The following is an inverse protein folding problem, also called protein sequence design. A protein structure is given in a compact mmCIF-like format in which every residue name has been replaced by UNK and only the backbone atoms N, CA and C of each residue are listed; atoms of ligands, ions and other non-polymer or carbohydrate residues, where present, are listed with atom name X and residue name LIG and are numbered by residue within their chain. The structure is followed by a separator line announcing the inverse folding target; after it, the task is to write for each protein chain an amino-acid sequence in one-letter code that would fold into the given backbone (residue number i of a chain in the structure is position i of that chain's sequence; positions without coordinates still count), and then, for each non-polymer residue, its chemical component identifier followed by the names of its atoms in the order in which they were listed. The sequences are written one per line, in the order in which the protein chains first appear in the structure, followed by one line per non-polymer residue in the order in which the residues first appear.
data_IF_720071787742
#
_entry.id   IF_720071787742
#
_cell.length_a   1.000
_cell.length_b   1.000
_cell.length_c   1.000
_cell.angle_alpha   90.00
_cell.angle_beta   90.00
_cell.angle_gamma   90.00
#
_symmetry.space_group_name_H-M   'P 1'
#
loop_
_entity.id
_entity.type
_entity.pdbx_description
1 polymer ?
#
# COMPACT_ATOMS: atom_id res chain seq x y z
N UNK A 1 -37.07 4.06 17.87
CA UNK A 1 -36.29 5.61 18.21
C UNK A 1 -37.19 6.97 17.49
N UNK A 2 -37.72 7.90 18.59
CA UNK A 2 -38.75 8.81 17.41
C UNK A 2 -38.16 10.18 17.30
N UNK A 3 -36.79 9.82 16.66
CA UNK A 3 -35.94 11.00 16.21
C UNK A 3 -36.37 11.63 15.05
N UNK A 4 -37.10 12.65 14.51
CA UNK A 4 -37.14 13.43 13.19
C UNK A 4 -35.85 13.88 12.89
N UNK A 5 -35.52 12.99 11.95
CA UNK A 5 -34.04 13.07 11.18
C UNK A 5 -34.20 14.40 9.91
N UNK A 6 -35.94 14.13 9.24
CA UNK A 6 -35.73 14.71 8.19
C UNK A 6 -35.38 16.32 7.88
N UNK A 7 -34.83 17.27 8.58
CA UNK A 7 -34.22 18.34 8.36
C UNK A 7 -32.58 18.35 8.58
N UNK A 8 -32.19 17.25 8.77
CA UNK A 8 -30.99 17.05 9.02
C UNK A 8 -30.00 17.15 8.05
N UNK A 9 -29.07 18.01 7.68
CA UNK A 9 -28.26 17.84 6.69
C UNK A 9 -26.43 17.70 6.82
N UNK A 10 -26.16 17.38 8.04
CA UNK A 10 -24.74 16.93 8.48
C UNK A 10 -25.14 16.16 9.77
N UNK A 11 -24.82 14.68 9.48
CA UNK A 11 -25.02 13.68 10.42
C UNK A 11 -22.91 13.72 11.09
N UNK A 12 -22.32 14.30 11.01
CA UNK A 12 -20.96 14.12 11.18
C UNK A 12 -20.56 13.80 12.60
N UNK A 13 -19.74 12.73 12.64
CA UNK A 13 -19.50 12.54 14.17
C UNK A 13 -20.65 12.23 14.93
N UNK A 14 -21.75 12.24 14.84
CA UNK A 14 -23.41 11.31 15.31
C UNK A 14 -23.11 10.62 16.75
N UNK A 15 -22.10 9.71 16.21
CA UNK A 15 -22.00 8.67 17.28
C UNK A 15 -20.61 8.53 17.33
N UNK A 16 -19.83 9.20 17.03
CA UNK A 16 -18.01 9.05 17.26
C UNK A 16 -18.03 8.49 19.03
N UNK A 17 -17.12 7.90 19.31
CA UNK A 17 -16.73 7.48 20.42
C UNK A 17 -17.52 6.70 21.40
N UNK A 18 -18.67 6.21 20.58
CA UNK A 18 -19.96 5.48 21.16
C UNK A 18 -19.07 3.72 21.44
N UNK A 19 -18.42 3.67 21.99
CA UNK A 19 -17.31 2.73 22.26
C UNK A 19 -17.92 1.12 22.61
N UNK A 20 -18.73 1.34 23.49
CA UNK A 20 -20.01 0.55 24.40
C UNK A 20 -20.82 -0.33 23.54
N UNK A 21 -21.25 0.65 22.18
CA UNK A 21 -22.50 0.42 21.55
C UNK A 21 -22.12 -0.93 20.82
N UNK A 22 -23.18 -1.71 21.10
CA UNK A 22 -23.01 -3.13 20.41
C UNK A 22 -23.75 -3.43 19.06
N UNK A 23 -25.09 -2.83 19.04
CA UNK A 23 -25.89 -3.02 17.73
C UNK A 23 -26.75 -1.45 18.10
N UNK A 24 -26.83 -1.55 16.84
CA UNK A 24 -27.67 0.00 16.62
C UNK A 24 -28.68 0.10 14.87
N UNK A 25 -29.61 0.33 15.34
CA UNK A 25 -30.47 0.25 13.74
C UNK A 25 -31.04 1.69 14.04
N UNK A 26 -30.74 1.95 12.86
CA UNK A 26 -30.97 3.48 12.10
C UNK A 26 -31.88 3.43 11.18
N UNK A 27 -32.89 2.40 10.80
CA UNK A 27 -33.85 2.14 9.16
C UNK A 27 -34.22 3.08 9.24
N UNK A 28 -34.86 3.65 10.44
CA UNK A 28 -36.11 4.74 10.38
C UNK A 28 -35.44 6.45 10.47
N UNK A 29 -34.10 6.57 9.56
CA UNK A 29 -33.77 8.06 9.94
C UNK A 29 -33.93 8.51 8.47
N UNK A 30 -34.69 9.38 8.35
CA UNK A 30 -34.41 9.80 7.40
C UNK A 30 -33.37 11.04 6.97
N UNK A 31 -32.32 10.44 5.78
CA UNK A 31 -30.95 11.22 5.65
C UNK A 31 -31.19 11.89 4.45
N UNK A 32 -31.95 11.84 3.59
CA UNK A 32 -32.54 12.37 1.99
C UNK A 32 -31.76 14.10 2.01
N UNK A 33 -32.01 14.29 3.22
CA UNK A 33 -30.93 15.88 2.83
C UNK A 33 -29.37 15.94 3.76
N UNK A 34 -28.95 14.44 4.15
CA UNK A 34 -27.83 14.60 4.62
C UNK A 34 -26.61 14.54 3.60
N UNK A 35 -25.77 15.56 3.61
CA UNK A 35 -24.51 15.78 2.65
C UNK A 35 -23.10 15.10 3.48
N UNK A 36 -23.35 15.29 4.41
CA UNK A 36 -21.85 14.61 5.33
C UNK A 36 -21.74 13.84 6.28
N UNK A 37 -21.69 12.92 6.36
CA UNK A 37 -21.29 11.39 7.47
C UNK A 37 -19.88 11.10 8.07
N UNK A 38 -19.15 11.97 7.63
CA UNK A 38 -17.85 12.11 7.98
C UNK A 38 -17.46 11.38 9.71
N UNK A 39 -16.81 11.03 10.04
CA UNK A 39 -16.57 10.31 11.28
C UNK A 39 -18.10 9.73 12.47
N UNK A 40 -19.00 9.56 10.98
CA UNK A 40 -20.19 9.25 12.05
C UNK A 40 -20.20 7.92 12.83
N UNK A 41 -19.46 7.40 13.19
CA UNK A 41 -19.54 5.86 13.71
C UNK A 41 -17.77 5.83 14.25
N UNK A 42 -17.07 6.67 13.97
CA UNK A 42 -15.59 6.69 14.30
C UNK A 42 -15.54 6.40 15.94
N UNK A 43 -14.95 5.43 16.35
CA UNK A 43 -14.42 4.33 17.13
C UNK A 43 -15.23 4.12 18.09
N UNK A 44 -16.08 3.50 17.06
CA UNK A 44 -17.45 2.67 17.32
C UNK A 44 -16.57 1.14 17.47
N UNK A 45 -16.04 0.93 18.61
CA UNK A 45 -15.18 -0.08 18.95
C UNK A 45 -15.97 -1.69 19.10
N UNK A 46 -16.84 -1.16 19.79
CA UNK A 46 -17.39 -2.67 19.74
C UNK A 46 -18.99 -3.15 19.13
N UNK A 47 -19.13 -2.07 17.78
CA UNK A 47 -20.36 -2.11 17.00
C UNK A 47 -20.34 -3.63 16.68
N UNK A 48 -21.43 -4.30 16.60
CA UNK A 48 -21.14 -5.91 15.77
C UNK A 48 -21.83 -5.88 14.96
N UNK A 49 -22.84 -4.82 14.95
CA UNK A 49 -24.67 -4.95 13.81
C UNK A 49 -24.60 -3.42 14.15
N UNK A 50 -25.08 -3.13 12.75
CA UNK A 50 -25.53 -1.82 12.14
C UNK A 50 -26.21 -1.95 11.38
N UNK A 51 -27.61 -1.69 11.00
CA UNK A 51 -28.21 -1.40 10.24
C UNK A 51 -28.67 -0.44 9.58
N UNK A 52 -28.16 0.45 8.43
CA UNK A 52 -28.79 1.09 7.85
C UNK A 52 -29.34 1.10 6.25
N UNK A 53 -29.82 0.05 6.21
CA UNK A 53 -30.27 -0.31 4.63
C UNK A 53 -31.75 1.11 4.45
N UNK A 54 -31.31 2.10 5.61
CA UNK A 54 -33.25 2.70 4.72
C UNK A 54 -32.18 4.42 5.27
N UNK A 55 -30.85 4.41 4.84
CA UNK A 55 -30.25 5.54 4.23
C UNK A 55 -30.49 6.10 3.02
N UNK A 56 -30.96 6.82 2.62
CA UNK A 56 -30.85 8.13 1.00
C UNK A 56 -29.94 8.61 1.27
N UNK A 57 -29.01 8.37 0.46
CA UNK A 57 -27.71 9.00 0.83
C UNK A 57 -27.52 9.80 -0.89
N UNK A 58 -28.50 10.22 -1.57
CA UNK A 58 -28.53 10.73 -2.92
C UNK A 58 -27.27 12.07 -2.85
N UNK A 59 -27.57 13.33 -1.80
CA UNK A 59 -27.11 14.10 -1.32
C UNK A 59 -25.90 14.12 -0.66
N UNK A 60 -25.42 12.82 -0.74
CA UNK A 60 -23.80 12.61 0.23
C UNK A 60 -22.49 12.93 -0.38
N UNK A 61 -22.19 13.91 -0.11
CA UNK A 61 -20.32 14.08 -0.81
C UNK A 61 -19.23 13.81 0.17
N UNK A 62 -19.26 13.73 1.30
CA UNK A 62 -18.20 13.10 2.28
C UNK A 62 -19.11 11.95 3.26
N UNK A 63 -18.05 11.06 3.16
CA UNK A 63 -18.16 9.90 4.25
C UNK A 63 -16.72 9.54 4.31
N UNK A 64 -15.63 10.41 4.64
CA UNK A 64 -14.08 10.13 5.62
C UNK A 64 -14.08 9.41 6.48
N UNK A 65 -13.80 8.64 6.81
CA UNK A 65 -13.66 8.05 8.36
C UNK A 65 -14.81 7.71 9.08
N UNK A 66 -15.67 7.01 8.46
CA UNK A 66 -17.20 6.72 8.42
C UNK A 66 -16.90 5.98 9.41
N UNK A 67 -16.88 4.53 9.72
CA UNK A 67 -16.30 3.48 9.86
C UNK A 67 -15.02 3.51 10.61
N UNK A 68 -14.38 4.16 10.81
CA UNK A 68 -12.57 4.19 11.18
C UNK A 68 -12.87 4.08 12.81
N UNK A 69 -11.80 2.72 12.82
CA UNK A 69 -12.19 1.87 14.10
C UNK A 69 -13.31 1.09 14.55
N UNK A 70 -14.22 0.87 13.94
CA UNK A 70 -15.17 0.01 14.59
C UNK A 70 -15.23 -1.42 14.46
N UNK A 71 -13.98 -1.80 14.82
CA UNK A 71 -13.34 -2.76 15.17
C UNK A 71 -13.54 -4.15 15.47
N UNK A 72 -14.70 -4.37 16.25
CA UNK A 72 -15.71 -5.29 16.19
C UNK A 72 -16.90 -5.30 15.03
N UNK A 73 -16.66 -4.63 13.51
CA UNK A 73 -17.67 -5.42 12.61
C UNK A 73 -17.60 -6.13 12.03
N UNK A 74 -18.52 -6.62 11.54
CA UNK A 74 -17.97 -8.42 10.98
C UNK A 74 -18.86 -8.32 9.86
N UNK A 75 -19.70 -7.23 9.50
CA UNK A 75 -20.43 -7.25 8.55
C UNK A 75 -21.03 -5.61 7.91
N UNK A 76 -21.26 -5.48 6.28
CA UNK A 76 -21.57 -4.44 6.32
C UNK A 76 -22.05 -4.64 4.88
N UNK A 77 -22.96 -4.18 4.53
CA UNK A 77 -24.04 -3.91 3.54
C UNK A 77 -24.02 -2.35 3.42
N UNK A 78 -23.73 -2.12 1.97
CA UNK A 78 -23.74 -0.91 1.62
C UNK A 78 -24.32 -0.35 -0.38
N UNK A 79 -25.02 -1.77 -0.56
CA UNK A 79 -25.40 -1.48 -2.07
C UNK A 79 -26.81 -0.78 -1.88
N UNK A 80 -27.81 -0.16 -1.13
CA UNK A 80 -27.98 0.58 -1.29
C UNK A 80 -27.34 2.60 -1.10
N UNK A 81 -26.63 2.26 -0.86
CA UNK A 81 -25.96 3.65 -1.06
C UNK A 81 -25.36 4.59 -2.65
N UNK A 82 -25.67 5.55 -3.09
CA UNK A 82 -25.78 6.25 -4.11
C UNK A 82 -24.34 7.21 -3.37
N UNK A 83 -23.59 6.92 -4.12
CA UNK A 83 -21.94 7.87 -3.99
C UNK A 83 -21.37 8.37 -4.89
N UNK A 84 -22.34 8.78 -5.52
CA UNK A 84 -22.14 9.56 -6.98
C UNK A 84 -22.05 10.97 -6.52
N UNK A 85 -21.68 11.37 -6.04
CA UNK A 85 -21.46 12.95 -5.06
C UNK A 85 -20.54 12.72 -4.40
N UNK A 86 -19.94 11.51 -3.87
CA UNK A 86 -18.80 11.34 -2.87
C UNK A 86 -17.36 11.67 -3.63
N UNK A 87 -16.89 12.58 -2.92
CA UNK A 87 -15.65 13.30 -3.13
C UNK A 87 -14.29 12.62 -2.46
N UNK A 88 -14.87 11.94 -1.42
CA UNK A 88 -13.47 11.06 -0.39
C UNK A 88 -13.81 10.50 0.12
N UNK A 89 -13.37 9.22 0.28
CA UNK A 89 -13.32 7.78 1.08
C UNK A 89 -12.32 7.56 2.16
N UNK A 90 -11.39 8.88 2.29
CA UNK A 90 -10.48 8.68 3.19
C UNK A 90 -10.87 7.65 4.48
N UNK A 91 -10.18 6.63 4.56
CA UNK A 91 -10.50 6.06 6.06
C UNK A 91 -11.84 5.70 6.50
N UNK A 92 -12.49 5.33 5.48
CA UNK A 92 -13.55 5.07 5.09
C UNK A 92 -14.16 3.52 6.34
N UNK A 93 -13.17 2.68 5.97
CA UNK A 93 -13.22 1.55 6.91
C UNK A 93 -12.28 0.98 7.51
N UNK A 94 -10.94 2.04 7.78
CA UNK A 94 -9.83 1.95 8.11
C UNK A 94 -10.10 1.32 9.32
N UNK A 95 -8.91 0.20 10.11
CA UNK A 95 -9.41 -0.20 11.28
C UNK A 95 -10.30 -0.98 11.59
N UNK A 96 -11.35 -1.63 10.96
CA UNK A 96 -12.37 -2.36 10.88
C UNK A 96 -11.95 -4.11 10.76
N UNK A 97 -11.23 -4.21 12.03
CA UNK A 97 -10.07 -5.71 12.10
C UNK A 97 -10.71 -6.69 11.94
N UNK A 98 -12.08 -6.60 12.57
CA UNK A 98 -13.15 -8.04 12.20
C UNK A 98 -14.08 -7.92 11.25
N UNK A 99 -13.97 -7.21 10.52
CA UNK A 99 -15.09 -7.09 8.68
C UNK A 99 -14.59 -8.06 8.30
N UNK A 100 -15.23 -9.07 8.13
CA UNK A 100 -15.10 -10.62 7.21
C UNK A 100 -15.48 -10.00 5.64
N UNK A 101 -17.01 -9.93 5.23
CA UNK A 101 -17.86 -9.37 4.65
C UNK A 101 -18.06 -7.68 4.51
N UNK A 102 -18.13 -6.87 3.27
CA UNK A 102 -18.20 -6.04 2.90
C UNK A 102 -19.03 -5.82 1.57
N UNK A 103 -20.07 -5.40 1.10
CA UNK A 103 -20.94 -5.46 0.10
C UNK A 103 -20.83 -3.88 -0.36
N UNK A 104 -20.03 -3.95 -1.30
CA UNK A 104 -19.56 -2.71 -2.00
C UNK A 104 -20.25 -2.34 -3.84
N UNK A 105 -21.35 -3.53 -3.57
CA UNK A 105 -21.72 -3.69 -5.38
C UNK A 105 -21.83 -2.36 -6.38
N UNK A 106 -22.61 -1.23 -5.29
CA UNK A 106 -22.68 -0.62 -6.04
C UNK A 106 -22.24 1.26 -5.83
N UNK A 107 -21.12 0.80 -5.34
CA UNK A 107 -20.45 2.36 -5.15
C UNK A 107 -20.11 3.17 -6.35
N UNK A 108 -20.72 3.79 -6.45
CA UNK A 108 -20.06 5.02 -7.74
C UNK A 108 -18.85 5.90 -7.18
N UNK A 109 -17.78 5.53 -7.65
CA UNK A 109 -16.29 6.00 -7.49
C UNK A 109 -16.20 7.21 -8.34
N UNK A 110 -16.39 7.84 -9.37
CA UNK A 110 -16.32 8.45 -10.09
C UNK A 110 -15.84 9.77 -9.87
N UNK A 111 -16.02 10.33 -8.81
CA UNK A 111 -16.03 11.88 -8.39
C UNK A 111 -15.24 11.77 -6.84
N UNK A 112 -14.55 10.20 -6.64
CA UNK A 112 -13.55 10.19 -5.48
C UNK A 112 -12.11 10.58 -6.37
N UNK A 113 -11.62 11.64 -4.70
CA UNK A 113 -9.97 12.16 -5.03
C UNK A 113 -8.94 11.90 -4.29
N UNK A 114 -9.42 11.07 -2.95
CA UNK A 114 -8.30 10.19 -2.18
C UNK A 114 -9.19 9.09 -1.72
N UNK A 115 -8.66 8.33 -1.97
CA UNK A 115 -8.67 6.78 -1.35
C UNK A 115 -7.52 6.21 -0.39
N UNK A 116 -7.16 7.27 0.47
CA UNK A 116 -6.09 6.78 1.30
C UNK A 116 -6.53 5.99 2.61
N UNK A 117 -5.71 5.08 2.58
CA UNK A 117 -5.98 4.43 4.20
C UNK A 117 -7.59 3.64 4.21
N UNK A 118 -8.04 3.99 2.52
CA UNK A 118 -9.64 3.21 2.93
C UNK A 118 -10.16 1.89 3.31
N UNK A 119 -8.78 0.77 3.39
CA UNK A 119 -9.53 -0.37 3.65
C UNK A 119 -8.42 -0.67 5.37
N UNK A 120 -7.46 0.14 5.20
CA UNK A 120 -6.26 0.01 5.93
C UNK A 120 -6.84 -0.75 7.34
N UNK A 121 -5.91 -1.31 7.64
CA UNK A 121 -6.09 -2.96 9.12
C UNK A 121 -7.32 -3.32 9.29
N UNK A 122 -7.93 -3.86 7.47
CA UNK A 122 -9.61 -4.54 7.97
C UNK A 122 -8.82 -6.21 7.67
N UNK A 123 -7.60 -6.43 8.83
CA UNK A 123 -7.21 -7.83 9.13
C UNK A 123 -8.15 -8.99 8.53
N UNK A 124 -9.18 -8.59 8.65
CA UNK A 124 -10.18 -10.02 8.67
C UNK A 124 -11.12 -10.41 7.70
N UNK A 125 -10.78 -9.60 6.65
CA UNK A 125 -11.25 -9.43 5.50
C UNK A 125 -10.45 -10.14 4.08
N UNK A 126 -11.06 -11.36 3.91
CA UNK A 126 -10.63 -12.17 2.90
C UNK A 126 -10.53 -11.82 1.66
N UNK A 127 -11.54 -11.53 1.34
CA UNK A 127 -11.75 -10.50 -0.02
C UNK A 127 -12.82 -9.77 -0.22
N UNK A 128 -12.47 -8.55 -1.55
CA UNK A 128 -13.18 -7.36 -1.74
C UNK A 128 -13.57 -7.44 -3.14
N UNK A 129 -15.03 -7.27 -3.60
CA UNK A 129 -14.97 -6.93 -4.71
C UNK A 129 -15.17 -5.48 -4.69
N UNK A 130 -14.14 -4.99 -5.80
CA UNK A 130 -14.05 -3.19 -6.19
C UNK A 130 -14.11 -2.94 -7.38
N UNK A 131 -14.42 -4.38 -8.62
CA UNK A 131 -14.51 -4.22 -10.11
C UNK A 131 -15.35 -3.39 -10.62
N UNK A 132 -16.68 -2.52 -9.86
CA UNK A 132 -16.93 -1.55 -10.13
C UNK A 132 -16.10 -0.16 -9.44
N UNK A 133 -15.12 -0.06 -9.06
CA UNK A 133 -14.64 1.27 -8.92
C UNK A 133 -13.93 2.08 -9.92
N UNK A 134 -14.40 3.26 -10.26
CA UNK A 134 -13.60 4.08 -10.94
C UNK A 134 -12.45 5.03 -10.59
N UNK A 135 -11.52 4.87 -10.24
CA UNK A 135 -10.11 5.52 -10.24
C UNK A 135 -9.61 6.84 -11.07
N UNK A 136 -10.02 7.23 -12.07
CA UNK A 136 -9.51 7.87 -12.70
C UNK A 136 -9.22 9.09 -13.01
N UNK A 137 -10.24 9.87 -11.21
CA UNK A 137 -9.79 11.31 -11.08
C UNK A 137 -9.33 10.99 -9.09
N UNK A 138 -8.47 9.66 -8.71
CA UNK A 138 -7.76 9.25 -7.25
C UNK A 138 -6.38 9.92 -8.11
N UNK A 139 -6.18 10.63 -6.99
CA UNK A 139 -4.86 11.58 -6.77
C UNK A 139 -4.20 10.34 -5.35
N UNK A 140 -4.41 10.41 -4.40
CA UNK A 140 -3.95 9.20 -3.26
C UNK A 140 -4.51 8.40 -3.05
N UNK A 141 -3.91 7.20 -3.23
CA UNK A 141 -4.20 5.74 -2.73
C UNK A 141 -3.05 5.32 -1.56
N UNK A 142 -2.49 5.96 -0.87
CA UNK A 142 -2.05 5.87 0.13
C UNK A 142 -2.31 4.56 1.05
N UNK A 143 -1.73 3.89 1.33
CA UNK A 143 -1.80 2.56 2.25
C UNK A 143 -3.26 1.84 2.53
N UNK A 144 -3.93 1.99 0.92
CA UNK A 144 -5.07 1.98 0.88
C UNK A 144 -5.89 0.26 1.33
N UNK A 145 -4.44 -0.54 1.12
CA UNK A 145 -4.82 -2.18 1.49
C UNK A 145 -3.80 -2.12 2.72
N UNK A 146 -3.30 -1.51 3.03
CA UNK A 146 -2.17 -1.70 4.44
C UNK A 146 -2.95 -2.89 5.33
N UNK A 147 -2.12 -3.61 5.99
CA UNK A 147 -2.54 -4.62 7.03
C UNK A 147 -3.62 -5.48 7.07
N UNK A 148 -4.18 -5.40 5.46
CA UNK A 148 -5.19 -6.29 5.09
C UNK A 148 -4.80 -8.01 5.04
N UNK A 149 -4.40 -8.37 5.90
CA UNK A 149 -3.56 -9.75 6.53
C UNK A 149 -4.11 -11.09 5.99
N UNK A 150 -5.48 -10.90 5.63
CA UNK A 150 -6.36 -12.47 5.55
C UNK A 150 -6.26 -12.45 3.57
N UNK A 151 -6.12 -10.76 3.18
CA UNK A 151 -6.20 -11.08 1.38
C UNK A 151 -5.37 -12.19 1.24
N UNK A 152 -5.91 -12.75 -0.44
CA UNK A 152 -4.76 -14.26 -0.23
C UNK A 152 -4.62 -13.23 -1.92
N UNK A 153 -5.66 -12.28 -2.95
CA UNK A 153 -5.76 -12.26 -3.98
C UNK A 153 -6.69 -10.94 -4.62
N UNK A 154 -6.22 -10.04 -4.98
CA UNK A 154 -6.76 -8.77 -5.26
C UNK A 154 -6.68 -8.24 -6.84
N UNK A 155 -8.35 -7.89 -7.30
CA UNK A 155 -8.28 -7.80 -8.48
C UNK A 155 -8.43 -6.66 -8.56
N UNK A 156 -7.20 -5.52 -9.11
CA UNK A 156 -6.78 -4.61 -9.87
C UNK A 156 -7.05 -3.99 -10.65
N UNK A 157 -7.49 -4.69 -11.67
CA UNK A 157 -7.18 -4.63 -13.46
C UNK A 157 -8.10 -3.60 -13.94
N UNK A 158 -9.30 -2.66 -13.48
CA UNK A 158 -10.03 -1.49 -13.80
C UNK A 158 -9.56 -0.40 -13.04
N UNK A 159 -8.62 -0.60 -12.50
CA UNK A 159 -7.54 0.64 -12.08
C UNK A 159 -7.56 1.67 -12.91
N UNK A 160 -7.70 2.82 -12.76
CA UNK A 160 -6.52 3.70 -13.39
C UNK A 160 -5.81 4.90 -12.53
N UNK A 161 -4.73 4.43 -12.73
CA UNK A 161 -3.67 5.40 -12.04
C UNK A 161 -2.86 6.27 -12.23
N UNK A 162 -3.19 7.00 -13.38
CA UNK A 162 -2.77 8.25 -13.77
C UNK A 162 -2.69 9.39 -13.50
N UNK A 163 -3.61 9.57 -12.44
CA UNK A 163 -3.51 10.61 -11.32
C UNK A 163 -2.62 10.96 -10.37
N UNK A 164 -2.52 9.37 -10.10
CA UNK A 164 -1.87 9.01 -8.49
C UNK A 164 -0.68 9.47 -8.19
N UNK A 165 -0.73 10.17 -7.59
CA UNK A 165 0.83 11.02 -7.29
C UNK A 165 1.36 10.26 -5.95
N UNK A 166 0.56 9.53 -5.02
CA UNK A 166 1.03 8.83 -3.43
C UNK A 166 0.52 7.23 -3.49
N UNK A 167 1.40 6.01 -3.65
CA UNK A 167 0.88 4.68 -3.89
C UNK A 167 2.00 4.47 -2.55
N UNK A 168 2.07 5.23 -1.25
CA UNK A 168 3.18 4.92 -0.08
C UNK A 168 2.36 3.73 0.50
N UNK A 169 2.74 2.52 1.59
CA UNK A 169 2.37 1.62 2.27
C UNK A 169 1.48 0.87 1.45
N UNK A 170 0.43 0.92 0.19
CA UNK A 170 -0.87 0.44 -0.48
C UNK A 170 -0.81 -0.85 -0.21
N UNK A 171 0.01 -1.50 -0.49
CA UNK A 171 -0.08 -2.81 0.05
C UNK A 171 0.79 -3.67 1.08
N UNK A 172 1.16 -2.34 2.10
CA UNK A 172 1.84 -3.18 3.61
C UNK A 172 1.15 -3.96 4.18
N UNK A 173 2.07 -4.97 4.77
CA UNK A 173 1.56 -5.97 5.80
C UNK A 173 0.32 -6.96 5.39
N UNK A 174 0.52 -6.76 3.96
CA UNK A 174 -0.41 -7.51 3.37
C UNK A 174 0.10 -9.35 3.39
N UNK A 175 0.25 -9.73 4.21
CA UNK A 175 1.12 -10.87 4.66
C UNK A 175 0.79 -12.31 4.06
N UNK A 176 -0.79 -12.34 3.25
CA UNK A 176 -1.46 -13.47 2.94
C UNK A 176 -1.50 -13.38 1.27
N UNK A 177 -0.91 -12.25 0.81
CA UNK A 177 -1.40 -11.47 -0.34
C UNK A 177 -0.41 -12.66 -1.63
N UNK A 178 -0.68 -13.77 -2.63
CA UNK A 178 0.44 -14.40 -2.95
C UNK A 178 0.31 -13.93 -4.36
N UNK A 179 -0.16 -13.25 -4.97
CA UNK A 179 -0.32 -13.11 -6.22
C UNK A 179 -1.22 -11.19 -6.26
N UNK A 180 -0.66 -10.89 -7.38
CA UNK A 180 -1.21 -9.30 -7.52
C UNK A 180 -0.74 -8.67 -8.90
N UNK A 181 -1.79 -8.48 -9.71
CA UNK A 181 -2.08 -7.93 -10.97
C UNK A 181 -2.30 -5.87 -10.79
N UNK A 182 -0.59 -5.96 -11.39
CA UNK A 182 -0.52 -4.37 -11.48
C UNK A 182 -0.59 -4.17 -12.87
N UNK A 183 -1.11 -4.62 -13.85
CA UNK A 183 -0.59 -4.27 -15.73
C UNK A 183 -1.47 -3.02 -15.93
N UNK A 184 -2.15 -2.43 -15.06
CA UNK A 184 -3.46 -1.76 -15.34
C UNK A 184 -2.91 0.16 -14.83
N UNK A 185 -1.50 -0.15 -13.95
CA UNK A 185 -0.78 0.64 -12.88
C UNK A 185 -0.14 1.65 -14.01
N UNK A 186 -0.67 3.02 -14.46
CA UNK A 186 0.45 4.07 -14.84
C UNK A 186 1.19 4.72 -13.50
N UNK A 187 1.95 4.64 -12.86
CA UNK A 187 2.82 5.16 -12.26
C UNK A 187 4.15 6.53 -12.16
N UNK A 188 3.60 6.82 -13.16
CA UNK A 188 4.06 8.30 -14.17
C UNK A 188 4.03 9.04 -13.52
N UNK A 189 3.23 9.64 -12.51
CA UNK A 189 2.95 10.82 -11.76
C UNK A 189 3.11 10.34 -10.33
N UNK A 190 3.92 9.19 -9.72
CA UNK A 190 3.81 8.88 -8.41
C UNK A 190 5.46 9.46 -7.69
N UNK A 191 5.24 9.79 -7.28
CA UNK A 191 6.68 10.35 -6.18
C UNK A 191 7.28 9.91 -4.89
N UNK A 192 6.15 8.78 -4.33
CA UNK A 192 6.55 8.05 -3.30
C UNK A 192 6.30 6.75 -2.85
N UNK A 193 6.55 5.66 -3.26
CA UNK A 193 6.99 4.07 -3.22
C UNK A 193 7.06 3.55 -1.85
N UNK A 194 6.92 4.02 -0.59
CA UNK A 194 7.80 4.01 0.33
C UNK A 194 6.73 2.44 0.91
N UNK A 195 7.72 1.56 1.37
CA UNK A 195 6.66 0.34 2.22
C UNK A 195 5.59 -0.01 1.16
N UNK A 196 6.10 0.15 -0.48
CA UNK A 196 4.40 -0.16 -1.11
C UNK A 196 4.33 -1.94 -0.76
N UNK A 197 5.33 -2.71 -1.03
CA UNK A 197 5.08 -3.83 -0.91
C UNK A 197 5.40 -4.68 0.51
N UNK A 198 5.95 -4.10 1.34
CA UNK A 198 6.45 -3.95 2.66
C UNK A 198 6.05 -5.12 3.20
N UNK A 199 6.42 -6.29 3.67
CA UNK A 199 5.78 -7.39 4.71
C UNK A 199 5.27 -8.21 3.94
N UNK A 200 5.39 -8.43 2.46
CA UNK A 200 4.22 -9.05 1.47
C UNK A 200 4.87 -10.65 1.90
N UNK A 201 4.72 -11.08 2.61
CA UNK A 201 5.52 -12.37 2.80
C UNK A 201 5.27 -13.56 2.17
N UNK A 202 3.90 -13.49 1.69
CA UNK A 202 3.54 -15.09 0.83
C UNK A 202 3.89 -14.34 -0.82
N UNK A 203 4.19 -12.82 -0.93
CA UNK A 203 3.88 -12.57 -2.54
C UNK A 203 5.59 -13.58 -3.02
N UNK A 204 4.81 -14.34 -3.97
CA UNK A 204 6.50 -15.36 -5.42
C UNK A 204 6.79 -14.77 -6.32
N UNK A 205 5.89 -13.21 -6.68
CA UNK A 205 6.37 -12.97 -8.03
C UNK A 205 5.31 -12.07 -7.84
N UNK A 206 6.03 -10.93 -8.70
CA UNK A 206 5.20 -9.79 -8.91
C UNK A 206 5.66 -8.88 -10.63
N UNK A 207 4.43 -8.62 -11.53
CA UNK A 207 5.30 -8.31 -12.26
C UNK A 207 5.21 -5.91 -12.48
N UNK A 208 6.23 -5.99 -12.21
CA UNK A 208 6.22 -3.90 -12.41
C UNK A 208 6.79 -3.90 -13.58
N UNK A 209 7.04 -4.35 -14.93
CA UNK A 209 7.46 -4.32 -16.14
C UNK A 209 6.91 -2.89 -16.53
N UNK A 210 5.58 -2.16 -16.36
CA UNK A 210 4.72 -1.08 -16.85
C UNK A 210 5.25 0.02 -15.72
N UNK A 211 5.62 -0.32 -14.70
CA UNK A 211 6.38 1.09 -13.45
C UNK A 211 7.39 1.79 -14.11
N UNK A 212 6.66 3.10 -14.37
CA UNK A 212 7.81 4.22 -14.53
C UNK A 212 8.17 5.12 -13.25
N UNK A 213 8.79 4.78 -12.68
CA UNK A 213 9.77 5.39 -11.64
C UNK A 213 10.49 6.86 -11.56
N UNK A 214 10.54 7.31 -13.08
CA UNK A 214 10.93 8.56 -13.34
C UNK A 214 11.11 9.63 -12.60
N UNK A 215 9.74 9.55 -11.88
CA UNK A 215 9.40 10.83 -10.81
C UNK A 215 9.63 10.27 -9.11
N UNK A 216 10.01 9.09 -9.14
CA UNK A 216 9.94 8.49 -7.69
C UNK A 216 11.42 9.05 -6.80
N UNK A 217 11.21 10.01 -5.63
CA UNK A 217 12.22 10.47 -5.02
C UNK A 217 12.44 9.12 -3.97
N UNK A 218 11.35 8.39 -3.20
CA UNK A 218 11.40 7.90 -1.92
C UNK A 218 11.15 5.87 -2.67
N UNK A 219 12.07 5.03 -2.18
CA UNK A 219 11.16 3.87 -2.25
C UNK A 219 12.09 2.87 -0.76
N UNK A 220 11.82 3.77 0.26
CA UNK A 220 12.73 3.64 1.24
C UNK A 220 11.62 1.93 1.99
N UNK A 221 12.05 0.77 2.44
CA UNK A 221 11.45 -0.31 2.60
C UNK A 221 10.47 -0.82 1.66
N UNK A 222 10.49 -1.06 0.38
CA UNK A 222 9.43 -0.51 -0.94
C UNK A 222 9.45 -2.28 -0.93
N UNK A 223 10.28 -3.34 -0.93
CA UNK A 223 10.11 -4.71 -0.43
C UNK A 223 10.58 -5.19 0.49
N UNK A 224 11.06 -4.46 1.32
CA UNK A 224 11.49 -4.96 3.07
C UNK A 224 10.50 -6.35 3.45
N UNK A 225 11.18 -7.51 3.87
CA UNK A 225 10.64 -8.94 4.56
C UNK A 225 9.64 -9.30 3.33
N UNK A 226 9.79 -9.52 1.80
CA UNK A 226 9.13 -9.74 0.96
C UNK A 226 9.82 -11.85 0.99
N UNK A 227 9.36 -12.38 1.82
CA UNK A 227 10.31 -13.27 2.08
C UNK A 227 10.28 -14.12 1.06
N UNK A 228 8.60 -14.48 0.32
CA UNK A 228 9.02 -15.42 -0.74
C UNK A 228 9.33 -14.82 -1.81
N UNK A 229 9.53 -14.20 -1.93
CA UNK A 229 10.16 -13.26 -3.41
C UNK A 229 11.14 -14.05 -3.95
N UNK A 230 11.45 -14.57 -5.00
CA UNK A 230 12.56 -15.07 -5.89
C UNK A 230 13.44 -14.27 -6.99
N UNK A 231 12.17 -13.81 -7.23
CA UNK A 231 12.68 -12.83 -8.55
C UNK A 231 12.14 -11.91 -8.76
N UNK A 232 12.31 -10.83 -9.37
CA UNK A 232 12.34 -9.75 -9.11
C UNK A 232 12.96 -8.97 -11.07
N UNK A 233 12.09 -8.38 -11.88
CA UNK A 233 12.43 -7.47 -12.65
C UNK A 233 12.53 -5.64 -12.68
N UNK A 234 12.83 -5.34 -12.70
CA UNK A 234 12.94 -3.76 -12.03
C UNK A 234 13.80 -3.73 -13.69
N UNK A 235 14.46 -3.66 -14.42
CA UNK A 235 15.21 -3.55 -16.11
C UNK A 235 14.36 -2.15 -16.23
N UNK A 236 13.21 -1.80 -16.02
CA UNK A 236 12.58 -0.61 -16.54
C UNK A 236 12.61 0.64 -15.40
N UNK A 237 13.16 -0.04 -14.03
CA UNK A 237 13.13 1.49 -12.96
C UNK A 237 14.67 2.30 -13.49
N UNK A 238 14.29 3.60 -13.20
CA UNK A 238 14.79 4.58 -12.87
C UNK A 238 14.91 5.19 -11.74
N UNK A 239 16.01 5.62 -10.92
CA UNK A 239 16.45 5.87 -10.06
C UNK A 239 17.30 7.56 -9.97
N UNK A 240 17.44 7.67 -10.73
CA UNK A 240 18.02 9.05 -10.28
C UNK A 240 17.54 10.11 -9.69
N UNK A 241 16.49 10.35 -9.53
CA UNK A 241 15.71 11.27 -8.27
C UNK A 241 15.86 10.69 -6.93
N UNK A 242 16.02 9.29 -6.78
CA UNK A 242 15.80 8.63 -5.14
C UNK A 242 16.92 8.60 -4.51
N UNK A 243 16.48 9.44 -3.30
CA UNK A 243 16.58 9.79 -2.34
C UNK A 243 17.19 8.82 -1.02
N UNK A 244 16.17 8.05 -1.15
CA UNK A 244 16.16 7.24 -0.37
C UNK A 244 15.67 5.42 -0.61
N UNK A 245 16.52 4.51 -0.67
CA UNK A 245 16.34 3.13 -0.91
C UNK A 245 17.15 2.30 0.75
N UNK A 246 16.86 3.18 1.56
CA UNK A 246 16.76 2.19 3.31
C UNK A 246 15.99 1.20 3.15
N UNK A 247 16.95 0.10 3.42
CA UNK A 247 16.22 -1.17 3.63
C UNK A 247 15.14 -1.67 2.21
N UNK A 248 15.35 -1.59 1.15
CA UNK A 248 14.42 -1.40 0.17
C UNK A 248 14.10 -2.84 0.06
N UNK A 249 15.37 -4.20 -0.11
CA UNK A 249 15.28 -5.19 -0.04
C UNK A 249 15.61 -6.20 1.34
N UNK A 250 15.11 -5.47 1.97
CA UNK A 250 15.97 -5.92 3.60
C UNK A 250 15.01 -7.09 3.49
N UNK A 251 15.57 -8.27 4.14
CA UNK A 251 14.84 -9.82 4.89
C UNK A 251 14.27 -10.53 3.39
N UNK A 252 14.29 -10.10 2.40
CA UNK A 252 14.23 -11.06 0.92
C UNK A 252 15.14 -12.10 1.13
N UNK A 253 14.75 -13.14 1.99
CA UNK A 253 15.58 -14.27 2.22
C UNK A 253 15.47 -15.24 1.15
N UNK A 254 14.76 -15.28 0.21
CA UNK A 254 14.02 -15.79 -0.72
C UNK A 254 14.95 -15.67 -2.10
N UNK A 255 15.18 -14.55 -2.30
CA UNK A 255 16.58 -14.25 -3.87
C UNK A 255 17.00 -14.67 -3.68
N UNK A 256 17.45 -15.33 -4.91
CA UNK A 256 18.28 -15.49 -5.17
C UNK A 256 19.26 -14.88 -6.11
N UNK A 257 19.03 -13.83 -6.70
CA UNK A 257 19.19 -13.19 -8.61
C UNK A 257 18.64 -11.94 -8.02
N UNK A 258 19.19 -10.67 -8.65
CA UNK A 258 18.97 -8.78 -8.49
C UNK A 258 20.11 -8.51 -9.34
N UNK A 259 19.42 -7.70 -10.00
CA UNK A 259 19.57 -7.11 -10.87
C UNK A 259 19.49 -5.57 -11.26
N UNK A 260 20.24 -4.34 -10.44
CA UNK A 260 19.86 -3.59 -10.43
C UNK A 260 20.72 -3.01 -11.34
N UNK A 261 21.75 -2.93 -11.98
CA UNK A 261 22.11 -2.59 -13.24
C UNK A 261 21.94 -1.13 -14.12
N UNK A 262 20.54 -0.43 -13.42
CA UNK A 262 20.37 0.53 -13.68
C UNK A 262 19.83 1.66 -13.18
N UNK A 263 20.33 1.05 -11.76
CA UNK A 263 20.34 2.05 -10.74
C UNK A 263 21.00 2.78 -10.32
N UNK A 264 20.60 4.56 -10.13
CA UNK A 264 22.12 5.13 -10.03
C UNK A 264 21.93 5.69 -8.19
N UNK A 265 22.77 6.01 -7.52
CA UNK A 265 22.85 5.58 -6.12
C UNK A 265 23.88 7.15 -5.55
N UNK A 266 24.02 8.04 -6.18
CA UNK A 266 24.56 9.15 -5.93
C UNK A 266 23.35 9.84 -4.74
N UNK A 267 24.16 10.07 -3.81
CA UNK A 267 23.33 11.09 -2.68
C UNK A 267 21.73 10.34 -2.02
N UNK A 268 22.09 8.70 -2.32
CA UNK A 268 21.10 7.99 -1.85
C UNK A 268 21.52 7.47 -0.04
N UNK A 269 20.07 7.42 0.32
CA UNK A 269 20.50 6.52 1.41
C UNK A 269 20.31 5.44 1.20
N UNK A 270 21.42 4.37 0.72
CA UNK A 270 21.29 2.90 0.89
C UNK A 270 21.38 1.80 1.80
N UNK A 271 21.25 2.26 3.72
CA UNK A 271 21.06 1.84 4.85
C UNK A 271 20.43 0.13 4.56
N UNK A 272 21.31 -0.55 5.19
CA UNK A 272 20.87 -1.89 4.98
C UNK A 272 19.37 -2.55 3.90
N UNK A 273 20.19 -2.09 2.59
CA UNK A 273 19.48 -1.99 1.52
C UNK A 273 19.48 -4.03 1.18
N UNK A 274 20.50 -4.65 1.28
CA UNK A 274 20.76 -6.22 1.52
C UNK A 274 20.55 -6.63 2.26
N UNK A 275 20.65 -6.13 3.42
CA UNK A 275 20.20 -6.91 4.82
C UNK A 275 19.86 -8.13 4.87
N UNK A 276 20.24 -9.41 5.54
CA UNK A 276 19.19 -10.72 5.52
C UNK A 276 18.86 -11.23 3.97
N UNK A 277 19.58 -10.69 3.24
CA UNK A 277 19.42 -11.19 1.73
C UNK A 277 20.23 -13.06 1.78
N UNK A 278 19.80 -13.77 2.73
CA UNK A 278 20.74 -14.69 2.89
C UNK A 278 20.68 -15.83 1.68
N UNK A 279 19.96 -15.79 1.26
CA UNK A 279 20.04 -16.61 -0.37
C UNK A 279 20.75 -16.21 -1.76
N UNK A 280 20.81 -15.04 -1.80
CA UNK A 280 21.29 -13.98 -2.91
C UNK A 280 22.52 -14.72 -2.89
N UNK A 281 22.76 -15.11 -4.79
CA UNK A 281 23.59 -15.86 -5.31
C UNK A 281 24.71 -14.70 -6.06
N UNK A 282 24.20 -13.92 -7.04
CA UNK A 282 24.22 -13.18 -7.70
C UNK A 282 23.46 -11.66 -7.76
N UNK A 283 23.96 -10.69 -7.60
CA UNK A 283 23.89 -9.20 -7.27
C UNK A 283 24.30 -7.93 -8.18
N UNK A 284 24.05 -7.43 -9.39
CA UNK A 284 24.85 -6.45 -10.19
C UNK A 284 24.29 -5.03 -9.39
N UNK A 285 25.63 -4.75 -8.67
CA UNK A 285 25.01 -3.28 -8.90
C UNK A 285 26.57 -2.57 -9.64
N UNK A 286 26.40 -2.26 -11.25
CA UNK A 286 27.58 -2.04 -11.57
C UNK A 286 27.60 -0.38 -11.55
N UNK A 287 26.19 0.30 -11.44
CA UNK A 287 26.45 1.58 -11.51
C UNK A 287 25.84 2.55 -10.00
N UNK A 288 26.33 1.59 -9.45
CA UNK A 288 26.30 2.03 -7.72
C UNK A 288 27.52 3.23 -7.58
N UNK A 289 27.13 4.48 -6.90
CA UNK A 289 28.47 5.10 -6.81
C UNK A 289 28.39 4.96 -5.19
N UNK A 290 29.08 4.74 -5.02
CA UNK A 290 29.57 4.11 -3.02
C UNK A 290 30.16 5.46 -2.93
N UNK A 291 31.28 6.17 -3.75
CA UNK A 291 31.71 7.30 -3.28
C UNK A 291 30.80 8.84 -3.42
N UNK A 292 29.59 9.00 -3.13
CA UNK A 292 29.52 9.60 -3.42
C UNK A 292 27.23 9.34 -2.59
N UNK A 293 27.50 8.40 -2.03
CA UNK A 293 26.04 7.61 -1.27
C UNK A 293 26.19 8.87 -0.07
N UNK A 294 25.00 8.90 0.57
CA UNK A 294 25.03 9.83 2.06
C UNK A 294 24.70 8.60 3.19
N UNK A 295 24.56 7.29 2.76
CA UNK A 295 24.57 6.04 3.76
C UNK A 295 24.65 4.79 3.54
N UNK A 296 25.55 3.50 3.49
CA UNK A 296 25.36 2.41 3.30
C UNK A 296 25.80 1.76 4.20
N UNK A 297 25.46 2.31 5.91
CA UNK A 297 25.68 1.48 6.87
C UNK A 297 24.76 -0.10 6.83
N UNK A 298 25.44 -1.10 7.25
CA UNK A 298 24.78 -2.72 7.40
C UNK A 298 24.62 -2.74 5.45
N UNK A 299 25.01 -2.62 4.83
CA UNK A 299 24.07 -2.71 3.52
C UNK A 299 24.45 -4.12 3.08
N UNK A 300 25.55 -4.50 3.17
CA UNK A 300 25.47 -6.17 2.73
C UNK A 300 25.84 -7.23 4.64
N UNK A 301 24.66 -6.45 5.45
CA UNK A 301 24.91 -7.07 6.71
C UNK A 301 24.31 -8.80 6.57
N UNK A 302 24.89 -9.93 6.74
CA UNK A 302 23.98 -10.93 6.71
C UNK A 302 23.66 -11.92 5.84
N UNK A 303 24.47 -11.03 4.40
CA UNK A 303 24.80 -11.76 3.51
C UNK A 303 25.66 -13.21 3.63
N UNK A 304 25.86 -13.95 2.16
CA UNK A 304 26.58 -15.06 1.83
C UNK A 304 27.63 -13.94 1.48
N UNK A 305 28.92 -14.35 1.89
CA UNK A 305 30.75 -14.26 1.94
C UNK A 305 30.40 -13.99 0.39
N UNK A 306 30.34 -15.44 -0.19
CA UNK A 306 30.83 -15.74 -1.42
C UNK A 306 29.86 -15.33 -2.77
N UNK A 307 28.63 -14.53 -2.58
CA UNK A 307 27.85 -13.83 -3.22
C UNK A 307 28.61 -13.39 -4.24
N UNK A 308 28.34 -13.56 -5.91
CA UNK A 308 28.78 -13.10 -6.84
C UNK A 308 28.17 -11.39 -7.14
N UNK A 309 28.87 -10.75 -6.56
CA UNK A 309 28.53 -9.17 -7.12
C UNK A 309 29.47 -8.55 -7.95
N UNK A 310 28.74 -8.29 -9.27
CA UNK A 310 29.12 -7.89 -10.33
C UNK A 310 29.67 -6.07 -10.39
N UNK A 311 30.10 -5.79 -10.65
CA UNK A 311 30.66 -4.10 -10.75
C UNK A 311 31.26 -3.72 -11.39
N UNK A 312 31.32 -2.69 -12.30
CA UNK A 312 31.60 -1.69 -13.11
C UNK A 312 32.77 -1.73 -13.46
N UNK A 313 33.97 -1.41 -12.64
CA UNK A 313 35.11 -1.40 -13.22
C UNK A 313 36.32 -1.84 -11.83
N UNK A 314 37.76 -2.22 -11.99
CA UNK A 314 38.18 -2.20 -10.41
C UNK A 314 38.60 -0.93 -9.66
N UNK A 315 38.08 0.11 -9.96
CA UNK A 315 37.71 1.04 -8.71
C UNK A 315 36.84 0.64 -7.82
N UNK A 316 35.65 0.37 -8.39
CA UNK A 316 34.57 0.14 -7.49
C UNK A 316 34.83 -1.16 -6.72
N UNK A 317 35.68 -2.00 -7.10
CA UNK A 317 36.24 -3.41 -7.22
C UNK A 317 36.99 -3.48 -6.01
N UNK A 318 37.74 -2.53 -6.03
CA UNK A 318 38.90 -2.43 -4.85
C UNK A 318 38.08 -1.36 -3.99
N UNK A 319 37.46 -0.48 -3.81
CA UNK A 319 36.75 0.19 -2.54
C UNK A 319 35.40 -0.74 -2.37
N UNK A 320 35.32 -1.76 -2.32
CA UNK A 320 34.19 -2.73 -1.85
C UNK A 320 35.24 -3.74 -1.21
N UNK A 321 36.24 -4.14 -1.71
CA UNK A 321 37.16 -5.01 -1.05
C UNK A 321 37.99 -4.30 0.28
N UNK A 322 37.96 -3.00 0.35
CA UNK A 322 38.46 -2.00 0.96
C UNK A 322 37.43 -2.16 2.28
N UNK A 323 36.36 -1.86 2.14
CA UNK A 323 35.19 -1.37 2.94
C UNK A 323 34.28 -2.58 3.44
N UNK A 324 34.48 -3.99 2.95
CA UNK A 324 33.83 -4.77 3.24
C UNK A 324 34.64 -6.49 2.94
N UNK A 325 35.44 -6.45 4.02
CA UNK A 325 36.36 -7.33 4.10
C UNK A 325 35.67 -8.74 4.11
N UNK A 326 34.79 -9.12 4.20
CA UNK A 326 33.77 -10.54 4.20
C UNK A 326 33.48 -11.21 2.82
N UNK A 327 32.81 -9.95 1.93
CA UNK A 327 32.72 -10.34 0.48
C UNK A 327 34.24 -10.76 0.01
N UNK A 328 34.05 -12.21 -0.51
CA UNK A 328 34.75 -12.97 -1.99
C UNK A 328 35.07 -13.06 -2.76
N UNK A 329 33.90 -12.58 -3.84
CA UNK A 329 33.85 -12.76 -5.06
C UNK A 329 32.50 -11.74 -5.85
N UNK A 330 33.77 -10.48 -5.63
CA UNK A 330 33.51 -9.43 -6.51
C UNK A 330 34.30 -9.71 -7.50
N UNK A 331 32.91 -9.17 -9.10
CA UNK A 331 33.31 -9.36 -10.43
C UNK A 331 33.53 -7.86 -10.87
N UNK A 332 34.43 -7.63 -11.84
CA UNK A 332 34.04 -6.41 -13.26
C UNK A 332 33.21 -7.05 -13.97
N UNK A 333 32.51 -6.58 -14.31
CA UNK A 333 31.52 -6.54 -15.40
C UNK A 333 32.05 -7.02 -16.77
N UNK A 334 32.27 -7.27 -17.80
CA UNK A 334 32.72 -7.31 -19.33
C UNK A 334 32.11 -6.55 -20.24
#
# INVERSE_FOLDING_TARGET
SNFNTSNVTSMQSMFEGCSNLIELDLNSFNTSKVSNMSYMFYKCKSLKMLNISGFDTINLNNMSRMFWYCSSLISLDLSNFDTSNVTTMERTFADCSSLVSLNLTNLITNKVVDMSYMFNSCKSLISIDISGFNTSNVTNMEGMFGFCQKIVTLSLTNFNTSKVTKMANMFQECVSLIDLNLTSFDTSNVVDMRGMFQNCKSLTTINLLNFDTSNVTNMWRMFLNCSSLKELDLSNFTTSKVTNMESMFHACVSMTELDLSNFTTAESNLKGMFMYCEKIEILNIRNFDFQNVNNYENIFKQIKSNVKIIVKDNTQKNWLNTNFSNLTNIVVAD
#
